data_IF_039770422951
#
_entry.id   IF_039770422951
#
_cell.length_a   1.000
_cell.length_b   1.000
_cell.length_c   1.000
_cell.angle_alpha   90.00
_cell.angle_beta   90.00
_cell.angle_gamma   90.00
#
_symmetry.space_group_name_H-M   'P 1'
#
loop_
_entity.id
_entity.type
_entity.pdbx_description
1 polymer ?
#
# COMPACT_ATOMS: atom_id res chain seq x y z
N UNK A 1 22.78 -16.96 21.21
CA UNK A 1 21.49 -16.00 20.93
C UNK A 1 21.36 -15.95 19.65
N UNK A 2 20.36 -16.43 19.31
CA UNK A 2 19.13 -16.89 18.11
C UNK A 2 18.78 -15.08 17.50
N UNK A 3 19.25 -14.48 16.91
CA UNK A 3 18.54 -13.04 16.47
C UNK A 3 17.62 -13.80 15.36
N UNK A 4 16.21 -13.55 15.65
CA UNK A 4 15.89 -14.06 14.51
C UNK A 4 15.90 -12.62 13.00
N UNK A 5 16.27 -13.76 12.01
CA UNK A 5 16.38 -12.70 11.01
C UNK A 5 15.81 -12.54 9.45
N UNK A 6 14.77 -13.40 9.78
CA UNK A 6 13.42 -12.74 8.90
C UNK A 6 12.94 -11.50 8.83
N UNK A 7 13.31 -11.21 7.55
CA UNK A 7 12.80 -9.63 7.28
C UNK A 7 11.57 -9.32 7.34
N UNK A 8 10.71 -8.07 8.23
CA UNK A 8 9.22 -7.51 8.19
C UNK A 8 9.01 -7.65 7.17
N UNK A 9 7.99 -8.72 6.61
CA UNK A 9 7.42 -8.35 4.86
C UNK A 9 6.23 -7.96 5.65
N UNK A 10 5.86 -6.75 5.20
CA UNK A 10 4.96 -5.92 5.43
C UNK A 10 3.66 -6.35 4.80
N UNK A 11 4.09 -6.72 3.62
CA UNK A 11 3.15 -7.55 2.78
C UNK A 11 2.14 -8.54 3.45
N UNK A 12 3.15 -9.47 4.45
CA UNK A 12 2.05 -10.80 4.67
C UNK A 12 1.56 -10.71 6.19
N UNK A 13 1.82 -9.41 6.51
CA UNK A 13 1.29 -8.81 7.90
C UNK A 13 -0.22 -8.69 7.96
N UNK A 14 -0.89 -8.04 6.77
CA UNK A 14 -2.02 -7.77 6.24
C UNK A 14 -2.04 -5.99 7.18
N UNK A 15 -0.73 -5.46 7.41
CA UNK A 15 -0.57 -4.30 7.75
C UNK A 15 0.50 -3.52 6.66
N UNK A 16 -0.81 -2.56 6.19
CA UNK A 16 -0.24 -1.80 5.14
C UNK A 16 0.51 -0.61 5.35
N UNK A 17 1.73 0.07 5.54
CA UNK A 17 1.63 1.42 5.96
C UNK A 17 0.90 2.19 4.86
N UNK A 18 0.18 3.27 5.12
CA UNK A 18 -0.74 4.13 4.35
C UNK A 18 -0.79 5.53 4.61
N UNK A 19 -1.08 5.94 3.43
CA UNK A 19 -1.05 7.53 4.20
C UNK A 19 -2.11 8.47 4.52
N UNK A 20 -2.64 8.58 5.36
CA UNK A 20 -4.02 8.95 5.89
C UNK A 20 -4.05 10.20 5.74
N UNK A 21 -4.99 10.84 4.87
CA UNK A 21 -5.42 12.05 4.71
C UNK A 21 -6.00 12.83 6.08
N UNK A 22 -5.71 13.95 6.50
CA UNK A 22 -5.93 14.66 7.86
C UNK A 22 -5.44 14.13 9.39
N UNK A 23 -4.55 13.23 9.05
CA UNK A 23 -4.05 12.65 10.05
C UNK A 23 -2.00 12.83 10.15
N UNK A 24 -1.53 12.72 11.06
CA UNK A 24 -0.21 13.65 11.13
C UNK A 24 0.45 12.52 10.96
N UNK A 25 1.00 12.13 9.56
CA UNK A 25 1.94 11.32 8.68
C UNK A 25 3.00 11.68 8.85
N UNK A 26 4.11 10.13 9.64
CA UNK A 26 5.24 10.70 9.36
C UNK A 26 6.05 9.34 8.85
N UNK A 27 7.10 9.78 7.92
CA UNK A 27 7.88 9.03 6.98
C UNK A 27 8.36 7.75 7.08
N UNK A 28 8.43 6.41 7.36
CA UNK A 28 9.06 5.34 7.95
C UNK A 28 10.25 5.14 7.23
N UNK A 29 11.01 5.91 6.56
CA UNK A 29 11.90 5.24 5.72
C UNK A 29 12.48 6.92 6.30
N UNK A 30 12.66 7.91 7.00
CA UNK A 30 13.27 9.16 7.17
C UNK A 30 12.80 9.45 8.24
N UNK A 31 11.67 9.42 9.08
CA UNK A 31 11.37 10.10 10.28
C UNK A 31 10.36 11.87 9.66
N UNK A 32 10.54 12.30 8.24
CA UNK A 32 9.90 13.42 7.89
C UNK A 32 8.87 13.22 7.65
N UNK A 33 8.17 14.68 7.55
CA UNK A 33 6.39 14.65 7.70
C UNK A 33 5.81 15.38 6.41
N UNK A 34 6.96 15.42 5.41
CA UNK A 34 6.25 16.60 4.62
C UNK A 34 6.01 15.34 3.28
N UNK A 35 5.24 15.39 2.58
CA UNK A 35 4.24 14.85 1.41
C UNK A 35 4.31 15.85 0.26
N UNK A 36 4.32 14.78 -0.96
CA UNK A 36 3.97 15.47 -2.39
C UNK A 36 2.64 14.50 -2.79
N UNK A 37 1.50 14.62 -2.31
CA UNK A 37 0.03 14.21 -2.51
C UNK A 37 0.11 13.89 -3.93
N UNK A 38 -0.62 13.05 -4.53
CA UNK A 38 -0.78 12.01 -5.75
C UNK A 38 -2.13 11.60 -5.41
N UNK A 39 -2.62 11.25 -6.50
CA UNK A 39 -3.91 10.91 -6.76
C UNK A 39 -3.79 9.36 -5.88
N UNK A 40 -2.99 8.35 -6.22
CA UNK A 40 -2.84 7.05 -5.63
C UNK A 40 -1.72 7.05 -4.10
N UNK A 41 -0.95 8.00 -4.22
CA UNK A 41 0.44 8.33 -3.65
C UNK A 41 0.48 8.92 -2.53
N UNK A 42 1.15 9.24 -1.63
CA UNK A 42 1.77 10.54 -1.44
C UNK A 42 2.91 9.61 -0.64
N UNK A 43 4.52 11.01 -1.74
CA UNK A 43 5.53 10.49 -1.97
C UNK A 43 6.28 11.67 -0.64
N UNK A 44 7.29 10.98 0.20
CA UNK A 44 7.91 11.99 0.94
C UNK A 44 8.69 12.73 -0.04
N UNK A 45 8.70 14.04 0.44
CA UNK A 45 9.82 14.91 -0.09
C UNK A 45 10.82 14.90 0.11
N UNK A 46 11.55 14.15 1.39
CA UNK A 46 13.24 14.24 1.77
C UNK A 46 13.88 13.32 1.45
N UNK A 47 12.90 11.46 1.05
CA UNK A 47 13.72 10.35 0.80
C UNK A 47 12.95 9.65 -0.56
N UNK A 48 11.64 10.36 -1.21
CA UNK A 48 11.39 9.50 -2.01
C UNK A 48 10.23 8.52 -1.81
N UNK A 49 10.26 8.12 -0.28
CA UNK A 49 9.34 6.89 -0.38
C UNK A 49 8.00 7.02 -0.60
N UNK A 50 6.72 6.43 -0.94
CA UNK A 50 5.84 6.52 -1.85
C UNK A 50 5.34 5.58 -0.88
N UNK A 51 4.13 6.35 -0.48
CA UNK A 51 3.17 5.39 0.44
C UNK A 51 1.42 5.57 -0.31
N UNK A 52 1.14 4.58 -0.24
CA UNK A 52 -0.40 4.15 -0.93
C UNK A 52 -1.41 4.85 -0.18
N UNK A 53 -2.32 6.20 -0.66
CA UNK A 53 -3.26 7.13 -0.02
C UNK A 53 -4.13 5.80 0.54
N UNK A 54 -4.43 5.99 1.86
CA UNK A 54 -5.24 5.43 2.90
C UNK A 54 -7.00 6.44 2.18
N UNK A 55 -7.15 6.13 1.36
CA UNK A 55 -8.68 6.73 0.31
C UNK A 55 -9.08 5.73 0.06
N UNK A 56 -10.11 5.07 1.47
CA UNK A 56 -11.07 3.81 0.89
C UNK A 56 -11.08 3.54 -0.77
N UNK A 57 -10.48 2.70 -1.25
CA UNK A 57 -10.12 2.21 -2.59
C UNK A 57 -11.37 3.80 -3.44
N UNK A 58 -10.72 4.38 -4.64
CA UNK A 58 -11.54 4.66 -5.20
C UNK A 58 -11.14 3.66 -6.65
N UNK A 59 -11.68 2.43 -6.67
CA UNK A 59 -12.58 1.30 -7.29
C UNK A 59 -13.96 2.73 -7.44
N UNK A 60 -13.63 3.26 -8.66
CA UNK A 60 -14.55 3.72 -9.90
C UNK A 60 -14.92 2.27 -9.93
N UNK A 61 -16.21 2.30 -10.43
CA UNK A 61 -16.90 1.22 -10.74
C UNK A 61 -16.59 0.76 -12.42
N UNK A 62 -15.67 0.92 -12.65
CA UNK A 62 -15.02 0.41 -14.31
C UNK A 62 -15.34 -0.97 -14.08
N UNK A 63 -15.59 -1.70 -14.93
CA UNK A 63 -16.06 -3.06 -14.98
C UNK A 63 -14.67 -4.15 -14.86
N UNK A 64 -14.38 -4.33 -13.47
CA UNK A 64 -13.19 -5.11 -13.16
C UNK A 64 -14.37 -5.85 -13.62
N UNK A 65 -14.59 -6.72 -14.57
CA UNK A 65 -15.17 -8.40 -14.84
C UNK A 65 -14.09 -9.34 -13.67
N UNK A 66 -14.69 -9.75 -13.11
CA UNK A 66 -14.18 -11.41 -11.98
C UNK A 66 -14.42 -12.20 -13.52
N UNK A 67 -13.11 -12.81 -13.94
CA UNK A 67 -13.12 -13.55 -14.74
C UNK A 67 -14.14 -15.24 -13.75
N UNK A 68 -14.79 -15.09 -14.32
CA UNK A 68 -15.19 -16.34 -13.31
C UNK A 68 -14.68 -17.37 -13.90
N UNK A 69 -13.58 -17.72 -13.62
CA UNK A 69 -12.81 -19.48 -13.08
C UNK A 69 -13.60 -20.34 -14.82
N UNK A 70 -12.99 -19.96 -15.58
CA UNK A 70 -13.42 -21.20 -16.81
C UNK A 70 -12.93 -22.62 -15.97
N UNK A 71 -13.90 -23.04 -15.70
CA UNK A 71 -14.14 -24.67 -15.22
C UNK A 71 -13.25 -25.64 -16.64
N UNK A 72 -12.57 -26.27 -16.35
CA UNK A 72 -12.16 -27.20 -18.06
C UNK A 72 -13.37 -28.86 -17.60
N UNK A 73 -13.95 -28.23 -19.11
CA UNK A 73 -15.10 -29.41 -18.90
C UNK A 73 -14.34 -30.43 -19.79
N UNK A 74 -13.91 -31.78 -18.18
CA UNK A 74 -13.15 -32.60 -18.60
C UNK A 74 -13.93 -33.56 -20.45
N UNK A 75 -13.01 -34.44 -20.72
CA UNK A 75 -12.94 -34.40 -22.27
C UNK A 75 -13.95 -35.96 -21.93
#
# INVERSE_FOLDING_TARGET
MFYDTTPFTAANSGYRIAFRPGEQNVCPGCGQSHWSIGRMTAECAFCATALPINNGGSFGAGSFRVSEKAKPLAA
#
